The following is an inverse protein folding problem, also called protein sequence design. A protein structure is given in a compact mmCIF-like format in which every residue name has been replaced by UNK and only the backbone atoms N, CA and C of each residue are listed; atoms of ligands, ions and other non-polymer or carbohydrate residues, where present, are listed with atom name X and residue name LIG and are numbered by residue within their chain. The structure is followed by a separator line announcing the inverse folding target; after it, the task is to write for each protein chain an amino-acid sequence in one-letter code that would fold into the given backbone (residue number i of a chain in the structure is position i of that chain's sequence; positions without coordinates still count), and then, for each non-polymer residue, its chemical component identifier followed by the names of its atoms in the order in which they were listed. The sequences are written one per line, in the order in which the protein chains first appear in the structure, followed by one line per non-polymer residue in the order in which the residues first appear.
data_IF_256579442301
#
_entry.id   IF_256579442301
#
_cell.length_a   1.000
_cell.length_b   1.000
_cell.length_c   1.000
_cell.angle_alpha   90.00
_cell.angle_beta   90.00
_cell.angle_gamma   90.00
#
_symmetry.space_group_name_H-M   'P 1'
#
loop_
_entity.id
_entity.type
_entity.pdbx_description
1 polymer ?
#
# COMPACT_ATOMS: atom_id res chain seq x y z
N UNK A 1 16.22 -17.31 -7.23
CA UNK A 1 16.29 -18.51 -6.88
C UNK A 1 16.62 -18.31 -5.10
N UNK A 2 16.16 -17.30 -4.49
CA UNK A 2 16.50 -16.85 -2.91
C UNK A 2 15.68 -17.91 -1.84
N UNK A 3 14.53 -18.40 -2.34
CA UNK A 3 13.41 -19.44 -1.76
C UNK A 3 14.20 -21.01 -1.49
N UNK A 4 14.88 -21.34 -2.67
CA UNK A 4 15.47 -22.64 -3.17
C UNK A 4 17.12 -22.48 -1.80
N UNK A 5 17.80 -21.58 -2.30
CA UNK A 5 19.11 -21.16 -1.35
C UNK A 5 18.65 -20.90 -0.11
N UNK A 6 17.97 -20.55 0.84
CA UNK A 6 17.35 -20.11 1.90
C UNK A 6 16.71 -21.20 2.58
N UNK A 7 15.76 -22.17 2.22
CA UNK A 7 14.88 -23.29 2.15
C UNK A 7 15.26 -24.39 2.03
N UNK A 8 16.27 -24.60 1.24
CA UNK A 8 16.88 -25.88 0.45
C UNK A 8 15.93 -26.54 -0.74
N UNK A 9 16.58 -27.42 -1.18
CA UNK A 9 16.09 -27.72 -2.75
C UNK A 9 14.61 -28.84 -1.99
N UNK A 10 14.45 -30.05 -0.95
CA UNK A 10 13.57 -30.28 -0.04
C UNK A 10 12.51 -29.88 0.23
N UNK A 11 12.71 -28.73 0.70
CA UNK A 11 11.98 -27.70 1.50
C UNK A 11 10.63 -27.24 0.26
N UNK A 12 11.47 -26.59 -0.80
CA UNK A 12 10.87 -25.96 -2.11
C UNK A 12 10.20 -26.93 -2.50
N UNK A 13 10.52 -28.48 -3.14
CA UNK A 13 9.89 -29.54 -3.80
C UNK A 13 8.46 -29.51 -2.65
N UNK A 14 8.53 -29.83 -1.37
CA UNK A 14 7.68 -30.05 -0.81
C UNK A 14 6.45 -28.98 -0.25
N UNK A 15 6.93 -27.49 -0.44
CA UNK A 15 5.82 -26.60 -0.55
C UNK A 15 4.94 -26.56 -1.57
N UNK A 16 6.13 -26.65 -2.71
CA UNK A 16 5.03 -26.14 -3.96
C UNK A 16 4.16 -27.30 -4.36
N UNK A 17 4.75 -28.37 -3.79
CA UNK A 17 3.69 -29.75 -4.23
C UNK A 17 2.54 -29.29 -3.30
N UNK A 18 2.47 -29.00 -1.94
CA UNK A 18 1.61 -28.26 -1.10
C UNK A 18 0.46 -27.50 -1.53
N UNK A 19 1.37 -26.52 -2.25
CA UNK A 19 0.35 -25.08 -2.75
C UNK A 19 -0.56 -25.77 -3.68
N UNK A 20 0.32 -26.67 -4.90
CA UNK A 20 -0.64 -27.25 -5.74
C UNK A 20 -1.65 -28.03 -5.42
N UNK A 21 -1.66 -28.92 -4.20
CA UNK A 21 -2.53 -30.03 -3.86
C UNK A 21 -4.04 -29.10 -3.52
N UNK A 22 -3.11 -27.97 -2.61
CA UNK A 22 -4.16 -26.93 -2.09
C UNK A 22 -5.15 -26.31 -2.85
N UNK A 23 -4.54 -25.87 -4.35
CA UNK A 23 -5.06 -25.55 -5.32
C UNK A 23 -6.34 -26.06 -6.20
N UNK A 24 -5.68 -27.36 -6.09
CA UNK A 24 -6.17 -28.46 -7.27
C UNK A 24 -8.00 -28.97 -6.41
N UNK A 25 -7.48 -29.02 -5.28
CA UNK A 25 -8.51 -29.38 -4.26
C UNK A 25 -9.81 -28.29 -4.11
N UNK A 26 -9.30 -27.25 -4.91
CA UNK A 26 -10.79 -26.19 -5.04
C UNK A 26 -11.70 -26.43 -6.60
N UNK A 27 -12.70 -26.59 -6.46
CA UNK A 27 -13.57 -26.58 -7.63
C UNK A 27 -12.80 -26.06 -9.14
N UNK A 28 -12.80 -24.87 -8.82
CA UNK A 28 -12.03 -23.91 -10.11
C UNK A 28 -10.84 -23.79 -10.01
N UNK A 29 -10.07 -24.92 -9.01
CA UNK A 29 -8.51 -24.28 -9.09
C UNK A 29 -8.49 -23.01 -8.34
N UNK A 30 -6.92 -22.27 -8.32
CA UNK A 30 -6.89 -21.43 -7.61
C UNK A 30 -6.61 -20.23 -8.82
N UNK A 31 -7.09 -18.95 -8.78
CA UNK A 31 -6.95 -18.19 -9.65
C UNK A 31 -5.59 -17.13 -9.27
N UNK A 32 -5.52 -17.03 -7.97
CA UNK A 32 -4.43 -16.29 -7.29
C UNK A 32 -3.72 -17.33 -6.69
N UNK A 33 -2.20 -17.82 -6.35
CA UNK A 33 -1.75 -18.69 -5.37
C UNK A 33 -1.62 -18.01 -4.09
N UNK A 34 -1.99 -18.59 -3.03
CA UNK A 34 -1.59 -18.30 -2.10
C UNK A 34 -0.44 -18.11 -1.65
N UNK A 35 -0.07 -17.32 -0.33
CA UNK A 35 1.33 -16.93 0.32
C UNK A 35 1.49 -15.68 -0.14
N UNK A 36 2.08 -15.31 0.89
CA UNK A 36 2.42 -13.62 0.54
C UNK A 36 4.26 -13.33 1.03
N UNK A 37 5.10 -13.18 0.29
CA UNK A 37 6.66 -13.43 0.37
C UNK A 37 6.82 -11.77 1.31
N UNK A 38 7.50 -12.14 2.01
CA UNK A 38 8.32 -10.71 2.92
C UNK A 38 8.44 -9.83 2.40
N UNK A 39 9.15 -10.08 1.19
CA UNK A 39 9.43 -8.84 0.32
C UNK A 39 8.72 -8.08 -0.43
N UNK A 40 7.56 -9.06 -1.47
CA UNK A 40 6.25 -8.38 -1.45
C UNK A 40 5.46 -7.94 -0.58
N UNK A 41 5.43 -8.16 0.83
CA UNK A 41 4.64 -7.52 1.77
C UNK A 41 5.17 -5.80 2.46
N UNK A 42 6.77 -6.11 2.09
CA UNK A 42 7.33 -4.57 2.33
C UNK A 42 6.89 -3.60 1.11
N UNK A 43 6.86 -4.36 0.44
CA UNK A 43 6.71 -3.55 -1.30
C UNK A 43 5.01 -2.91 -0.98
N UNK A 44 4.04 -3.85 -0.69
CA UNK A 44 2.75 -3.25 -0.58
C UNK A 44 3.09 -2.40 0.97
N UNK A 45 3.36 -2.54 1.73
CA UNK A 45 3.47 -1.63 3.33
C UNK A 45 4.49 -0.41 2.60
N UNK A 46 5.24 -0.18 1.96
CA UNK A 46 5.88 1.00 1.45
C UNK A 46 4.87 1.71 0.23
N UNK A 47 4.63 1.10 -0.33
CA UNK A 47 3.42 1.53 -0.93
C UNK A 47 2.07 2.50 -1.30
N UNK A 48 1.66 1.52 0.76
CA UNK A 48 0.53 1.79 1.31
C UNK A 48 0.98 3.20 1.90
N UNK A 49 2.14 3.44 2.68
CA UNK A 49 2.49 4.42 3.26
C UNK A 49 3.09 6.17 2.22
N UNK A 50 3.41 5.46 1.35
CA UNK A 50 3.52 6.99 -0.07
C UNK A 50 2.22 7.25 -0.49
N UNK A 51 1.25 6.02 -0.96
CA UNK A 51 -0.14 6.65 -0.68
C UNK A 51 -0.77 7.37 -0.05
N UNK A 52 -0.78 7.09 1.50
CA UNK A 52 -0.55 7.84 2.73
C UNK A 52 -0.43 9.08 2.70
N UNK A 53 1.12 9.43 2.20
CA UNK A 53 1.62 10.83 2.42
C UNK A 53 0.89 11.39 1.39
N UNK A 54 0.85 10.81 -0.03
CA UNK A 54 0.10 11.83 -1.04
C UNK A 54 -1.09 11.90 -0.61
N UNK A 55 -2.09 10.96 -0.20
CA UNK A 55 -3.45 12.12 -0.06
C UNK A 55 -3.53 12.86 1.22
N UNK A 56 -2.53 12.64 2.51
CA UNK A 56 -2.39 13.85 3.27
C UNK A 56 -1.69 15.01 3.03
N UNK A 57 -0.93 15.30 1.83
CA UNK A 57 -0.54 16.48 1.23
C UNK A 57 -1.42 17.11 0.48
N UNK A 58 -2.26 16.02 -0.67
CA UNK A 58 -3.02 17.06 -1.47
C UNK A 58 -4.52 17.29 -0.77
N UNK A 59 -4.26 16.89 1.01
CA UNK A 59 -5.59 16.94 2.00
C UNK A 59 -5.53 18.60 2.04
N UNK A 60 -4.49 19.25 2.00
CA UNK A 60 -3.89 20.39 2.72
C UNK A 60 -4.26 21.92 1.43
N UNK A 61 -3.95 21.22 0.31
CA UNK A 61 -4.28 21.88 -0.90
C UNK A 61 -5.01 22.74 -0.41
N UNK A 62 -4.78 24.33 -1.15
CA UNK A 62 -6.24 25.20 -0.29
C UNK A 62 -7.09 25.29 -1.86
N UNK A 63 -8.36 25.67 -1.96
CA UNK A 63 -9.42 25.94 -2.70
C UNK A 63 -9.08 27.05 -3.42
N UNK A 64 -8.27 26.60 -4.99
CA UNK A 64 -8.08 27.47 -6.05
C UNK A 64 -9.08 27.18 -7.25
N UNK A 65 -9.30 28.05 -7.85
CA UNK A 65 -10.00 28.13 -9.33
C UNK A 65 -11.56 27.76 -9.04
N UNK A 66 -11.79 26.97 -10.01
CA UNK A 66 -13.09 26.32 -9.71
C UNK A 66 -13.10 25.21 -8.97
N UNK A 67 -11.87 24.61 -7.90
CA UNK A 67 -12.13 23.76 -6.97
C UNK A 67 -12.73 24.39 -5.76
N UNK A 68 -13.55 24.59 -5.51
CA UNK A 68 -14.15 25.43 -4.24
C UNK A 68 -14.11 24.57 -2.76
N UNK A 69 -13.95 23.39 -2.74
CA UNK A 69 -13.78 22.60 -1.68
C UNK A 69 -12.32 21.64 -1.79
N UNK A 70 -11.81 21.63 -0.37
CA UNK A 70 -10.78 21.07 0.22
C UNK A 70 -10.54 19.42 -0.36
N UNK A 71 -11.77 18.98 -0.19
CA UNK A 71 -11.66 16.87 -0.10
C UNK A 71 -11.64 17.06 -1.99
N UNK A 72 -12.36 17.66 -2.99
CA UNK A 72 -12.53 18.01 -4.08
C UNK A 72 -10.86 17.12 -4.82
N UNK A 73 -9.59 17.96 -4.31
CA UNK A 73 -8.37 17.63 -4.70
C UNK A 73 -8.33 15.98 -3.86
N UNK A 74 -8.48 15.56 -2.97
CA UNK A 74 -8.47 14.31 -2.81
C UNK A 74 -8.81 13.29 -3.94
N UNK A 75 -9.99 14.06 -4.38
CA UNK A 75 -10.96 12.65 -5.60
C UNK A 75 -10.15 12.93 -6.37
N UNK A 76 -9.23 14.17 -7.36
CA UNK A 76 -8.67 14.64 -8.35
C UNK A 76 -7.40 13.68 -8.28
N UNK A 77 -6.37 13.78 -7.34
CA UNK A 77 -5.46 12.79 -7.17
C UNK A 77 -5.86 11.10 -6.88
N UNK A 78 -6.81 10.35 -6.80
CA UNK A 78 -7.82 9.56 -6.33
C UNK A 78 -6.60 8.79 -7.35
N UNK A 79 -6.47 8.67 -8.59
CA UNK A 79 -5.72 7.92 -9.44
C UNK A 79 -4.22 7.69 -9.01
N UNK A 80 -3.33 8.65 -8.35
CA UNK A 80 -2.26 8.75 -7.52
C UNK A 80 -2.52 7.94 -6.32
N UNK A 81 -2.86 8.45 -5.30
CA UNK A 81 -3.08 7.94 -3.91
C UNK A 81 -3.88 6.67 -3.96
N UNK A 82 -4.98 6.57 -4.33
CA UNK A 82 -5.77 5.20 -4.40
C UNK A 82 -5.25 4.04 -5.48
N UNK A 83 -4.57 3.99 -6.49
CA UNK A 83 -3.20 3.52 -6.93
C UNK A 83 -2.40 2.63 -6.13
N UNK A 84 -1.56 3.83 -5.63
CA UNK A 84 -0.63 3.49 -4.27
C UNK A 84 -1.24 2.12 -3.16
N UNK A 85 -2.54 2.90 -2.84
CA UNK A 85 -2.92 1.86 -1.95
C UNK A 85 -3.99 1.23 -2.24
N UNK A 86 -4.87 1.03 -2.62
CA UNK A 86 -5.62 -0.43 -2.98
C UNK A 86 -4.85 -0.94 -4.17
N UNK A 87 -4.38 -0.47 -4.82
CA UNK A 87 -3.70 -1.68 -6.49
C UNK A 87 -2.60 -2.31 -5.62
N UNK A 88 -1.36 -1.55 -5.70
CA UNK A 88 -0.48 -1.88 -4.85
C UNK A 88 -0.56 -2.27 -3.22
N UNK A 89 -1.17 -1.68 -2.50
CA UNK A 89 -0.81 -2.16 -0.84
C UNK A 89 -1.85 -3.23 -0.70
N UNK A 90 -3.10 -3.13 -1.16
CA UNK A 90 -4.13 -3.74 -0.42
C UNK A 90 -4.20 -5.37 -1.14
N UNK A 91 -4.38 -4.55 -2.80
CA UNK A 91 -4.66 -5.73 -3.83
C UNK A 91 -3.83 -6.98 -3.74
N UNK A 92 -2.95 -6.97 -3.81
CA UNK A 92 -2.14 -7.80 -3.28
C UNK A 92 -1.94 -8.90 -1.99
N UNK A 93 -2.54 -8.35 -1.25
CA UNK A 93 -2.88 -8.60 -0.08
C UNK A 93 -4.44 -9.86 0.14
N UNK A 94 -4.68 -9.04 -0.05
CA UNK A 94 -6.32 -9.37 0.14
C UNK A 94 -6.39 -10.94 -0.98
N UNK A 95 -5.55 -10.41 -2.10
CA UNK A 95 -5.90 -11.70 -2.93
C UNK A 95 -4.92 -13.16 -2.33
N UNK A 96 -3.85 -12.73 -1.77
CA UNK A 96 -3.01 -13.67 -1.45
C UNK A 96 -2.93 -14.51 0.05
N UNK A 97 -3.18 -14.01 0.71
CA UNK A 97 -3.88 -14.31 2.23
C UNK A 97 -4.72 -13.83 2.85
N UNK A 98 -5.57 -14.68 3.90
CA UNK A 98 -6.95 -14.37 4.43
C UNK A 98 -6.25 -13.67 6.27
N UNK A 99 -4.41 -14.18 6.43
CA UNK A 99 -4.02 -13.11 7.74
C UNK A 99 -4.88 -11.70 7.56
N UNK A 100 -5.49 -11.42 8.74
CA UNK A 100 -6.25 -9.67 8.80
C UNK A 100 -4.77 -8.84 9.18
N UNK A 101 -3.89 -9.31 9.65
CA UNK A 101 -2.62 -8.55 10.10
C UNK A 101 -1.70 -7.52 9.30
N UNK A 102 -1.50 -8.02 8.08
CA UNK A 102 -1.34 -7.31 7.06
C UNK A 102 -1.90 -6.72 6.24
N UNK A 103 -3.04 -6.96 6.53
CA UNK A 103 -4.30 -5.94 5.99
C UNK A 103 -4.44 -4.52 7.15
N UNK A 104 -4.35 -4.88 8.16
CA UNK A 104 -4.23 -3.78 9.01
C UNK A 104 -2.98 -3.29 9.21
N UNK A 105 -2.14 -3.59 9.00
CA UNK A 105 -0.57 -3.22 9.40
C UNK A 105 -0.41 -1.84 7.55
N UNK A 106 -1.18 -2.04 6.44
CA UNK A 106 -0.98 -1.38 5.57
C UNK A 106 -2.40 -0.47 5.63
N UNK A 107 -2.94 -0.46 6.41
CA UNK A 107 -4.20 0.76 6.54
C UNK A 107 -3.42 1.52 7.71
N UNK A 108 -2.84 0.90 8.85
CA UNK A 108 -2.20 1.91 9.77
C UNK A 108 -1.12 2.67 9.03
N UNK A 109 -0.32 2.02 7.99
CA UNK A 109 0.66 2.66 7.25
C UNK A 109 -0.19 4.00 6.62
N UNK A 110 -1.11 3.77 5.91
CA UNK A 110 -1.61 4.77 5.14
C UNK A 110 -2.31 5.73 5.44
N UNK A 111 -2.76 5.57 7.15
CA UNK A 111 -3.51 6.56 8.38
C UNK A 111 -2.21 7.46 8.57
N UNK A 112 -0.88 6.66 9.12
CA UNK A 112 0.29 7.34 9.36
C UNK A 112 0.83 8.19 8.28
N UNK A 113 0.90 7.88 7.09
CA UNK A 113 1.32 8.60 6.11
C UNK A 113 0.08 9.95 5.57
N UNK A 114 -1.05 9.40 5.93
CA UNK A 114 -1.75 10.67 5.50
C UNK A 114 -2.11 11.28 6.91
N UNK A 115 -1.83 11.61 8.00
CA UNK A 115 -1.42 12.16 9.15
C UNK A 115 -0.27 12.87 9.38
N UNK A 116 0.74 12.54 9.06
CA UNK A 116 1.72 12.76 8.92
C UNK A 116 2.37 14.42 8.59
N UNK A 117 1.98 14.86 7.13
CA UNK A 117 1.42 16.43 6.47
C UNK A 117 0.85 17.14 7.99
N UNK A 118 0.30 16.50 8.37
CA UNK A 118 -0.28 17.24 9.65
C UNK A 118 0.28 17.65 11.06
N UNK A 119 1.28 16.34 11.50
CA UNK A 119 2.17 16.72 12.48
C UNK A 119 3.39 17.53 12.30
N UNK A 120 3.96 17.46 10.69
CA UNK A 120 4.96 17.97 10.20
C UNK A 120 4.92 19.82 10.02
N UNK A 121 3.70 20.28 9.79
CA UNK A 121 3.52 21.60 10.38
C UNK A 121 3.18 22.43 11.16
N UNK A 122 2.70 21.52 12.15
CA UNK A 122 2.55 21.98 13.44
C UNK A 122 4.23 22.23 14.09
N UNK A 123 4.95 20.94 13.85
CA UNK A 123 6.52 21.20 14.31
C UNK A 123 7.53 22.04 13.98
N UNK A 124 7.26 22.10 12.12
CA UNK A 124 8.23 22.89 11.18
C UNK A 124 7.23 23.98 10.82
N UNK A 125 7.88 25.51 10.56
CA UNK A 125 7.23 26.32 9.99
C UNK A 125 7.57 26.68 8.56
N UNK A 126 6.81 26.23 7.67
CA UNK A 126 7.73 26.87 6.66
C UNK A 126 8.75 28.54 6.52
N UNK A 127 9.29 28.58 5.73
CA UNK A 127 10.41 29.54 5.66
C UNK A 127 9.49 30.55 4.65
N UNK A 128 9.13 32.48 5.06
CA UNK A 128 8.56 32.86 4.16
C UNK A 128 8.77 32.81 2.38
N UNK A 129 7.46 32.80 1.94
CA UNK A 129 7.79 32.80 0.48
C UNK A 129 8.68 34.23 -0.22
N UNK A 130 9.67 34.22 -0.56
CA UNK A 130 10.36 35.47 -1.12
C UNK A 130 9.28 36.30 -1.87
N UNK A 131 8.80 37.30 -1.78
CA UNK A 131 7.61 37.74 -2.32
C UNK A 131 8.38 38.22 -4.21
N UNK A 132 7.59 37.64 -5.15
CA UNK A 132 7.58 38.10 -6.61
C UNK A 132 7.40 39.70 -6.41
N UNK A 133 8.72 40.52 -6.63
CA UNK A 133 8.16 41.91 -7.01
C UNK A 133 8.14 42.03 -8.57
#
# INVERSE_FOLDING_TARGET
MFYVREQGEQAAILASTQVLIGCLGRPDGCTVVPGLPEEQYYFTLVTSVAGGLVAGFVSKLEPQGFVQRRWVWLLIFSPLWASLFINFGLGPVVSRTDDKLPIFGNCLGFAIGAALPYVVQQVFRAPPLKDEQ
#
